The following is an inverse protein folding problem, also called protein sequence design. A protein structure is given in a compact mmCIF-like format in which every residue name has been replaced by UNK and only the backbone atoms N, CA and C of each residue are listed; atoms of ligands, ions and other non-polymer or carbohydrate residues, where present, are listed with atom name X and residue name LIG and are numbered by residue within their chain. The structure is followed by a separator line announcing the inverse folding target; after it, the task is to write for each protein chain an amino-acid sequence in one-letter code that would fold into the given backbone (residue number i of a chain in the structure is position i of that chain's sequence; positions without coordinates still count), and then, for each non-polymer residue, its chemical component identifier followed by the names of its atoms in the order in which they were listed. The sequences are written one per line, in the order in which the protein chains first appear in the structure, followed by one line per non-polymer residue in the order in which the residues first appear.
data_IF_621288491842
#
_entry.id   IF_621288491842
#
_cell.length_a   1.000
_cell.length_b   1.000
_cell.length_c   1.000
_cell.angle_alpha   90.00
_cell.angle_beta   90.00
_cell.angle_gamma   90.00
#
_symmetry.space_group_name_H-M   'P 1'
#
loop_
_entity.id
_entity.type
_entity.pdbx_description
1 polymer ?
#
# COMPACT_ATOMS: atom_id res chain seq x y z
N UNK A 1 1.46 -8.95 3.89
CA UNK A 1 2.06 -7.87 3.49
C UNK A 1 3.09 -8.43 2.41
N UNK A 2 4.09 -9.13 2.70
CA UNK A 2 5.05 -9.31 1.92
C UNK A 2 5.44 -9.37 0.30
N UNK A 3 4.10 -10.31 -0.16
CA UNK A 3 3.71 -10.69 -1.22
C UNK A 3 3.75 -9.48 -1.80
N UNK A 4 2.72 -8.26 -1.54
CA UNK A 4 2.32 -6.82 -2.02
C UNK A 4 3.58 -6.07 -2.20
N UNK A 5 4.17 -5.71 -1.35
CA UNK A 5 5.59 -5.12 -0.69
C UNK A 5 6.43 -5.70 -1.66
N UNK A 6 6.70 -7.03 -1.75
CA UNK A 6 7.70 -7.23 -3.16
C UNK A 6 7.40 -7.12 -4.25
N UNK A 7 6.71 -6.96 -5.09
CA UNK A 7 5.92 -6.89 -6.27
C UNK A 7 6.24 -5.32 -6.50
N UNK A 8 5.48 -4.33 -5.33
CA UNK A 8 5.29 -3.14 -5.56
C UNK A 8 6.97 -1.96 -5.49
N UNK A 9 8.24 -2.67 -5.10
CA UNK A 9 9.10 -2.54 -5.19
C UNK A 9 9.95 -2.95 -6.38
N UNK A 10 9.90 -4.19 -6.70
CA UNK A 10 10.47 -4.75 -8.23
C UNK A 10 10.06 -3.95 -9.42
N UNK A 11 8.80 -4.06 -9.38
CA UNK A 11 8.01 -3.27 -10.85
C UNK A 11 8.03 -1.72 -10.02
N UNK A 12 8.74 -1.12 -9.53
CA UNK A 12 8.64 0.53 -9.07
C UNK A 12 7.56 0.77 -9.60
N UNK A 13 6.36 0.28 -9.05
CA UNK A 13 4.67 0.48 -9.13
C UNK A 13 4.32 1.78 -8.50
N UNK A 14 4.23 3.02 -9.75
CA UNK A 14 4.00 4.08 -8.71
C UNK A 14 2.31 4.69 -8.39
N UNK A 15 1.73 4.09 -7.36
CA UNK A 15 0.68 4.22 -6.60
C UNK A 15 -0.09 5.68 -6.13
N UNK A 16 -0.80 5.87 -6.80
CA UNK A 16 -1.34 6.95 -6.64
C UNK A 16 -2.85 7.10 -5.34
N UNK A 17 -3.16 7.94 -4.27
CA UNK A 17 -3.82 8.18 -3.29
C UNK A 17 -5.07 8.89 -4.02
N UNK A 18 -6.52 8.57 -4.04
CA UNK A 18 -7.07 9.28 -4.02
C UNK A 18 -7.95 10.29 -3.34
N UNK A 19 -7.48 10.16 -2.19
CA UNK A 19 -8.31 10.95 -0.94
C UNK A 19 -6.54 11.05 -0.46
N UNK A 20 -6.94 11.79 1.40
CA UNK A 20 -6.03 12.32 1.85
C UNK A 20 -5.06 11.56 2.44
N UNK A 21 -4.02 10.20 1.90
CA UNK A 21 -3.00 9.60 1.63
C UNK A 21 -2.75 9.20 3.30
N UNK A 22 -3.83 8.51 3.62
CA UNK A 22 -4.20 8.48 5.81
C UNK A 22 -5.66 7.29 4.86
N UNK A 23 -5.23 6.55 4.57
CA UNK A 23 -6.68 5.56 4.14
C UNK A 23 -6.54 4.76 5.29
N UNK A 24 -7.71 3.95 6.06
CA UNK A 24 -7.43 3.25 6.96
C UNK A 24 -6.97 1.74 6.21
N UNK A 25 -6.33 0.71 6.28
CA UNK A 25 -5.80 -0.46 6.21
C UNK A 25 -5.88 -1.65 7.36
N UNK A 26 -7.13 -2.18 6.56
CA UNK A 26 -7.85 -3.22 7.64
C UNK A 26 -7.96 -4.93 6.67
N UNK A 27 -7.70 -5.89 7.28
CA UNK A 27 -7.97 -6.93 6.43
C UNK A 27 -8.90 -7.19 5.05
N UNK A 28 -10.47 -6.54 5.39
CA UNK A 28 -11.04 -6.76 4.35
C UNK A 28 -10.94 -5.46 3.40
N UNK A 29 -10.42 -4.19 3.66
CA UNK A 29 -10.25 -2.97 2.44
C UNK A 29 -8.68 -2.66 2.30
N UNK A 30 -7.89 -3.60 2.90
CA UNK A 30 -6.21 -3.14 2.24
C UNK A 30 -6.01 -2.76 1.29
N UNK A 31 -6.80 -3.36 0.19
CA UNK A 31 -6.70 -3.45 -1.38
C UNK A 31 -7.26 -1.91 -2.01
N UNK A 32 -8.34 -1.31 -1.42
CA UNK A 32 -8.77 -0.12 -1.47
C UNK A 32 -8.16 0.91 -1.94
N UNK A 33 -6.70 1.29 -1.13
CA UNK A 33 -5.73 2.22 -1.74
C UNK A 33 -4.14 1.21 -1.51
N UNK A 34 -3.74 0.75 -2.99
CA UNK A 34 -2.51 0.36 -2.99
C UNK A 34 -1.51 1.00 -2.33
N UNK A 35 -1.52 2.70 -2.71
CA UNK A 35 -0.75 3.91 -1.84
C UNK A 35 -0.52 3.58 -0.36
N UNK A 36 -1.65 3.91 0.29
CA UNK A 36 -1.84 4.01 1.74
C UNK A 36 -1.35 2.41 2.35
N UNK A 37 -1.53 1.17 1.36
CA UNK A 37 -0.65 0.30 1.68
C UNK A 37 0.23 0.04 1.64
N UNK A 38 1.35 0.53 0.48
CA UNK A 38 2.30 0.36 0.44
C UNK A 38 3.04 1.03 1.52
N UNK A 39 2.97 2.68 1.36
CA UNK A 39 3.03 3.47 2.99
C UNK A 39 3.41 2.73 4.04
N UNK A 40 2.30 1.99 4.50
CA UNK A 40 1.49 1.57 6.04
C UNK A 40 2.74 0.19 6.05
N UNK A 41 2.87 -0.61 4.59
CA UNK A 41 4.23 -1.87 4.54
C UNK A 41 5.57 -1.34 4.69
N UNK A 42 6.00 -0.05 4.24
CA UNK A 42 7.13 0.75 4.56
C UNK A 42 7.67 1.21 5.90
N UNK A 43 6.53 1.58 6.40
CA UNK A 43 6.61 1.99 7.89
C UNK A 43 7.02 1.43 9.14
N UNK A 44 5.97 -0.57 9.16
CA UNK A 44 6.34 -1.37 9.81
C UNK A 44 7.05 -2.29 9.11
N UNK A 45 8.40 -1.81 8.44
CA UNK A 45 9.03 -2.49 7.74
C UNK A 45 9.68 -3.57 8.79
#
# INVERSE_FOLDING_TARGET
CKGFFRRSIRKNLGYVCRSSKDCPINKHHRNRCQYCRLKKCLKIG
#
